data_IF_885454679613
#
_entry.id   IF_885454679613
#
_cell.length_a   1.000
_cell.length_b   1.000
_cell.length_c   1.000
_cell.angle_alpha   90.00
_cell.angle_beta   90.00
_cell.angle_gamma   90.00
#
_symmetry.space_group_name_H-M   'P 1'
#
loop_
_entity.id
_entity.type
_entity.pdbx_description
1 polymer ?
#
# COMPACT_ATOMS: atom_id res chain seq x y z
N UNK A 1 28.35 -23.62 -6.37
CA UNK A 1 28.17 -22.29 -4.91
C UNK A 1 28.55 -21.19 -5.76
N UNK A 2 27.10 -20.38 -5.47
CA UNK A 2 26.97 -18.83 -5.81
C UNK A 2 27.66 -17.59 -5.09
N UNK A 3 28.56 -17.00 -5.24
CA UNK A 3 28.90 -16.21 -4.65
C UNK A 3 28.21 -15.07 -4.58
N UNK A 4 27.81 -14.71 -3.46
CA UNK A 4 27.25 -13.65 -3.21
C UNK A 4 28.11 -12.33 -2.69
N UNK A 5 28.27 -11.62 -4.20
CA UNK A 5 28.85 -10.24 -3.70
C UNK A 5 28.17 -9.21 -2.99
N UNK A 6 28.68 -9.16 -1.80
CA UNK A 6 28.43 -8.07 -0.91
C UNK A 6 28.83 -6.84 -1.72
N UNK A 7 27.77 -6.07 -2.33
CA UNK A 7 27.52 -4.28 -2.41
C UNK A 7 27.91 -3.47 -1.71
N UNK A 8 28.72 -3.00 -1.45
CA UNK A 8 29.09 -1.56 -0.36
C UNK A 8 28.33 -0.66 -0.33
N UNK A 9 27.90 0.70 0.73
CA UNK A 9 26.93 0.85 0.70
C UNK A 9 27.33 2.51 0.29
N UNK A 10 28.01 2.40 -1.06
CA UNK A 10 28.46 3.56 -1.92
C UNK A 10 27.37 3.29 -3.08
N UNK A 11 26.70 2.46 -3.64
CA UNK A 11 25.81 1.99 -4.70
C UNK A 11 24.69 3.17 -5.20
N UNK A 12 24.72 3.60 -6.42
CA UNK A 12 23.74 4.30 -6.76
C UNK A 12 21.99 4.23 -6.56
N UNK A 13 22.37 2.72 -5.92
CA UNK A 13 20.65 2.55 -5.10
C UNK A 13 20.30 2.95 -3.75
N UNK A 14 21.53 3.97 -3.11
CA UNK A 14 20.42 3.92 -2.27
C UNK A 14 19.93 5.64 -1.97
N UNK A 15 20.77 6.68 -3.05
CA UNK A 15 19.90 7.51 -3.52
C UNK A 15 18.12 7.63 -4.16
N UNK A 16 18.58 6.08 -4.52
CA UNK A 16 16.96 5.79 -5.24
C UNK A 16 15.84 5.37 -4.54
N UNK A 17 16.49 4.76 -3.09
CA UNK A 17 15.45 4.64 -1.78
C UNK A 17 15.00 6.03 -1.00
N UNK A 18 15.83 6.99 -1.51
CA UNK A 18 15.04 8.54 -0.33
C UNK A 18 14.18 9.15 -1.61
N UNK A 19 13.80 8.54 -2.64
CA UNK A 19 12.98 8.88 -3.83
C UNK A 19 11.61 8.50 -3.57
N UNK A 20 11.80 7.22 -2.81
CA UNK A 20 10.28 6.36 -3.53
C UNK A 20 9.33 6.26 -2.30
N UNK A 21 8.47 7.35 -2.22
CA UNK A 21 7.58 8.17 -1.19
C UNK A 21 6.78 6.58 -0.53
N UNK A 22 6.94 5.96 -1.59
CA UNK A 22 6.00 4.22 -1.15
C UNK A 22 6.60 3.99 0.40
N UNK A 23 8.15 3.98 0.33
CA UNK A 23 8.97 2.89 1.27
C UNK A 23 8.37 3.58 2.95
N UNK A 24 7.90 4.74 3.12
CA UNK A 24 7.25 5.48 4.35
C UNK A 24 5.95 4.92 4.08
N UNK A 25 4.95 4.94 3.44
CA UNK A 25 3.90 4.51 2.80
C UNK A 25 3.75 3.30 3.61
N UNK A 26 4.29 2.35 3.17
CA UNK A 26 4.14 0.48 3.53
C UNK A 26 4.59 0.42 4.64
N UNK A 27 3.53 -0.88 5.40
CA UNK A 27 4.57 -1.30 6.20
C UNK A 27 3.28 -2.72 6.37
N UNK A 28 3.95 -3.42 7.08
CA UNK A 28 3.57 -5.31 7.20
C UNK A 28 3.52 -4.75 8.93
N UNK A 29 1.99 -5.13 9.76
CA UNK A 29 2.22 -6.17 10.99
C UNK A 29 2.22 -7.28 11.27
N UNK A 30 2.50 -8.11 11.52
CA UNK A 30 2.86 -9.51 12.38
C UNK A 30 3.15 -9.63 13.99
N UNK A 31 2.23 -10.53 15.05
CA UNK A 31 2.64 -10.93 15.82
C UNK A 31 2.54 -9.55 17.31
N UNK A 32 1.96 -8.45 16.79
CA UNK A 32 1.97 -7.41 17.70
C UNK A 32 3.01 -6.47 17.68
N UNK A 33 3.85 -6.57 16.37
CA UNK A 33 4.91 -5.85 15.56
C UNK A 33 4.72 -4.73 14.36
N UNK A 34 4.90 -4.12 14.28
CA UNK A 34 4.55 -2.92 12.79
C UNK A 34 6.35 -2.98 12.56
N UNK A 35 6.46 -3.91 10.87
CA UNK A 35 7.55 -3.41 10.48
C UNK A 35 7.77 -2.68 8.85
N UNK A 36 7.80 -1.32 9.06
CA UNK A 36 7.83 -0.20 7.85
C UNK A 36 9.09 -0.70 6.96
N UNK A 37 8.46 -0.31 5.59
CA UNK A 37 9.79 -0.78 4.57
C UNK A 37 10.77 0.22 4.61
N UNK A 38 10.49 1.49 4.95
CA UNK A 38 11.76 2.31 4.95
C UNK A 38 13.04 2.04 5.99
N UNK A 39 12.36 0.86 7.15
CA UNK A 39 13.11 0.31 8.25
C UNK A 39 14.14 -1.10 7.84
N UNK A 40 15.62 -0.94 7.04
CA UNK A 40 16.47 -1.32 6.75
C UNK A 40 17.11 -2.14 7.50
N UNK A 41 16.99 -2.53 9.03
CA UNK A 41 17.41 -3.47 9.76
C UNK A 41 16.55 -4.49 9.88
N UNK A 42 14.96 -4.63 9.08
CA UNK A 42 14.39 -5.76 9.27
C UNK A 42 14.38 -6.47 7.95
N UNK A 43 14.62 -5.31 7.00
CA UNK A 43 13.94 -5.51 5.36
C UNK A 43 15.20 -5.64 4.02
N UNK A 44 15.37 -6.55 3.53
CA UNK A 44 15.87 -7.04 2.14
C UNK A 44 15.51 -5.73 1.48
N UNK A 45 15.62 -4.66 0.90
CA UNK A 45 15.31 -3.96 -0.09
C UNK A 45 16.27 -3.84 -1.58
N UNK A 46 15.26 -4.41 -2.55
CA UNK A 46 16.17 -4.19 -4.15
C UNK A 46 15.28 -3.67 -5.16
N UNK A 47 15.21 -2.25 -5.30
CA UNK A 47 14.80 -1.58 -6.41
C UNK A 47 15.01 -2.27 -7.58
N UNK A 48 13.71 -2.85 -8.54
CA UNK A 48 14.22 -3.27 -10.34
C UNK A 48 14.05 -1.77 -10.89
N UNK A 49 14.92 -1.44 -11.30
CA UNK A 49 14.92 0.02 -12.28
C UNK A 49 14.33 -0.64 -13.80
N UNK A 50 13.75 -0.90 -14.32
CA UNK A 50 13.22 -0.78 -15.53
C UNK A 50 13.68 0.29 -16.46
N UNK A 51 14.62 0.16 -17.49
CA UNK A 51 14.80 1.80 -18.48
C UNK A 51 13.96 3.06 -17.88
N UNK A 52 14.43 4.25 -18.33
CA UNK A 52 14.30 5.43 -18.47
C UNK A 52 12.79 5.90 -18.85
N UNK A 53 12.15 5.30 -19.30
CA UNK A 53 10.99 4.76 -20.66
C UNK A 53 9.88 4.18 -19.68
N UNK A 54 10.48 3.19 -18.61
CA UNK A 54 8.85 2.30 -18.26
C UNK A 54 7.67 3.16 -17.18
N UNK A 55 6.82 2.79 -17.46
CA UNK A 55 5.82 3.75 -16.77
C UNK A 55 5.88 3.00 -14.97
N UNK A 56 6.10 2.09 -14.55
CA UNK A 56 6.06 0.93 -13.69
C UNK A 56 7.66 0.72 -12.99
N UNK A 57 7.34 1.39 -11.27
CA UNK A 57 8.78 1.28 -10.52
C UNK A 57 8.55 0.12 -9.77
N UNK A 58 9.32 -0.71 -9.79
CA UNK A 58 9.33 -2.33 -9.22
C UNK A 58 10.45 -2.19 -8.16
N UNK A 59 9.92 -2.66 -6.86
CA UNK A 59 10.30 -2.66 -5.05
C UNK A 59 10.78 -4.34 -5.01
N UNK A 60 11.08 -4.83 -4.95
CA UNK A 60 11.11 -6.36 -3.67
C UNK A 60 11.94 -6.17 -2.52
N UNK A 61 11.43 -6.78 -1.71
CA UNK A 61 11.26 -6.15 -0.21
C UNK A 61 11.64 -7.63 0.30
N UNK A 62 12.34 -8.03 1.35
CA UNK A 62 12.52 -9.10 1.76
C UNK A 62 12.25 -8.84 3.47
N UNK A 63 11.38 -9.33 4.05
CA UNK A 63 12.13 -9.44 5.69
C UNK A 63 12.80 -10.79 6.54
N UNK A 64 14.21 -9.93 6.58
CA UNK A 64 14.88 -11.75 7.08
C UNK A 64 14.17 -12.53 8.00
N UNK A 65 13.82 -11.92 9.40
CA UNK A 65 12.75 -12.44 10.32
C UNK A 65 11.63 -13.50 10.19
N UNK A 66 10.71 -12.29 9.53
CA UNK A 66 9.80 -13.29 9.12
C UNK A 66 9.35 -13.89 7.62
N UNK A 67 10.16 -14.10 7.19
CA UNK A 67 10.28 -14.55 5.81
C UNK A 67 9.30 -14.35 4.69
N UNK A 68 8.94 -13.13 4.90
CA UNK A 68 8.36 -12.51 4.06
C UNK A 68 8.74 -11.38 2.59
N UNK A 69 8.09 -12.00 1.85
CA UNK A 69 8.62 -11.19 0.17
C UNK A 69 7.48 -10.39 -0.16
N UNK A 70 7.78 -9.01 0.04
CA UNK A 70 6.49 -7.84 -0.91
C UNK A 70 6.94 -7.85 -2.16
N UNK A 71 6.72 -7.74 -3.69
CA UNK A 71 6.74 -7.10 -4.53
C UNK A 71 5.85 -6.13 -4.80
N UNK A 72 6.45 -4.97 -4.78
CA UNK A 72 5.34 -3.77 -4.94
C UNK A 72 5.86 -3.09 -6.12
N UNK A 73 4.55 -2.89 -7.23
CA UNK A 73 4.92 -2.31 -8.60
C UNK A 73 3.49 -1.04 -8.30
N UNK A 74 4.55 0.34 -8.76
CA UNK A 74 4.00 1.37 -8.63
C UNK A 74 3.79 1.92 -10.39
N UNK A 75 2.64 1.91 -10.44
CA UNK A 75 2.53 2.73 -12.07
C UNK A 75 1.53 3.65 -12.02
N UNK A 76 2.51 4.66 -12.86
CA UNK A 76 2.28 5.84 -13.23
C UNK A 76 1.01 6.46 -14.28
N UNK A 77 -0.17 6.44 -14.73
CA UNK A 77 -1.22 6.69 -15.27
C UNK A 77 -0.92 8.53 -15.80
N UNK A 78 -0.01 8.16 -17.05
CA UNK A 78 -0.01 9.70 -18.00
C UNK A 78 -1.25 9.87 -18.10
N UNK A 79 -1.97 9.41 -18.44
CA UNK A 79 -3.36 10.10 -18.43
C UNK A 79 -4.63 9.85 -18.08
N UNK A 80 -4.71 9.60 -16.37
CA UNK A 80 -5.83 9.80 -15.72
C UNK A 80 -5.31 10.21 -14.33
N UNK A 81 -3.61 10.60 -14.18
CA UNK A 81 -3.42 10.97 -13.46
C UNK A 81 -3.66 10.06 -11.32
N UNK A 82 -4.27 8.73 -12.07
CA UNK A 82 -4.41 7.83 -11.01
C UNK A 82 -2.74 7.16 -11.04
N UNK A 83 -2.51 7.10 -9.37
CA UNK A 83 -1.62 6.41 -8.47
C UNK A 83 -1.87 4.95 -8.35
N UNK A 84 -1.21 3.66 -9.32
CA UNK A 84 -1.77 1.92 -8.74
C UNK A 84 -0.50 1.80 -8.15
N UNK A 85 -0.89 1.03 -7.17
CA UNK A 85 0.08 0.34 -6.28
C UNK A 85 -0.24 -1.47 -6.30
N UNK A 86 0.08 -2.29 -6.70
CA UNK A 86 0.01 -3.45 -7.23
C UNK A 86 1.18 -4.16 -5.51
N UNK A 87 0.85 -4.31 -4.80
CA UNK A 87 1.63 -5.13 -3.66
C UNK A 87 0.98 -6.69 -4.08
N UNK A 88 2.46 -7.32 -3.93
CA UNK A 88 2.53 -9.31 -4.03
C UNK A 88 2.88 -9.44 -2.36
N UNK A 89 2.19 -10.05 -2.13
CA UNK A 89 2.85 -11.05 -0.83
C UNK A 89 3.06 -12.16 -0.93
N UNK A 90 4.55 -12.84 -0.41
CA UNK A 90 4.28 -14.00 -0.49
C UNK A 90 5.48 -14.71 0.79
N UNK A 91 5.13 -15.73 1.34
CA UNK A 91 5.28 -16.49 2.71
C UNK A 91 5.97 -17.15 2.07
N UNK A 92 7.50 -17.00 2.35
CA UNK A 92 8.85 -17.91 2.39
C UNK A 92 8.67 -18.84 3.45
N UNK A 93 8.06 -19.20 3.75
CA UNK A 93 8.07 -20.55 5.13
C UNK A 93 7.09 -21.28 4.93
N UNK A 94 7.06 -22.32 6.03
CA UNK A 94 6.80 -23.27 6.20
C UNK A 94 5.55 -22.83 6.84
N UNK A 95 5.25 -22.00 8.27
CA UNK A 95 3.80 -21.81 8.67
C UNK A 95 3.57 -20.71 8.21
N UNK A 96 1.64 -20.90 8.28
CA UNK A 96 1.05 -20.52 8.25
C UNK A 96 1.34 -18.87 8.78
N UNK A 97 0.81 -17.85 8.26
CA UNK A 97 0.99 -16.44 8.93
C UNK A 97 -0.42 -15.37 8.44
N UNK A 98 -0.99 -15.08 9.60
CA UNK A 98 -1.65 -13.68 9.47
C UNK A 98 -1.43 -12.67 9.67
N UNK A 99 -1.23 -11.37 8.79
CA UNK A 99 -0.68 -10.48 8.53
C UNK A 99 -1.55 -9.52 8.80
N UNK A 100 -1.00 -8.27 8.92
CA UNK A 100 -1.91 -7.08 8.17
C UNK A 100 -0.86 -6.01 7.45
N UNK A 101 -1.36 -5.93 6.48
CA UNK A 101 -1.08 -5.05 5.55
C UNK A 101 -1.27 -3.62 5.86
N UNK A 102 -0.57 -2.60 6.09
CA UNK A 102 -0.64 -1.27 6.74
C UNK A 102 -0.40 0.00 5.25
N UNK A 103 -1.42 0.79 4.59
CA UNK A 103 -1.10 1.82 4.20
C UNK A 103 -1.23 2.89 4.64
N UNK A 104 -0.01 3.92 4.83
CA UNK A 104 0.35 5.26 5.37
C UNK A 104 0.30 6.33 4.70
N UNK A 105 -0.85 7.27 4.23
CA UNK A 105 -0.62 8.06 3.60
C UNK A 105 -0.44 9.51 4.32
N UNK A 106 0.43 10.36 4.79
CA UNK A 106 0.72 11.57 5.05
C UNK A 106 0.39 12.47 3.83
N UNK A 107 -0.19 13.24 3.81
CA UNK A 107 -0.71 14.67 3.03
C UNK A 107 0.72 15.95 3.40
N UNK A 108 1.18 15.64 1.90
CA UNK A 108 2.58 16.79 2.68
C UNK A 108 1.84 18.16 1.94
N UNK A 109 2.05 19.05 2.64
CA UNK A 109 1.67 20.64 2.24
C UNK A 109 0.43 20.70 1.09
N UNK A 110 -0.62 21.25 2.39
CA UNK A 110 -1.58 22.17 2.30
C UNK A 110 -2.26 22.80 3.42
N UNK A 111 -1.60 24.04 3.13
CA UNK A 111 -1.87 25.38 4.54
C UNK A 111 -3.18 26.03 4.41
N UNK A 112 -4.22 25.25 3.25
CA UNK A 112 -5.34 25.53 3.40
C UNK A 112 -6.51 24.98 4.22
N UNK A 113 -7.16 26.07 5.48
CA UNK A 113 -8.11 25.51 5.97
C UNK A 113 -9.29 24.68 5.36
N UNK A 114 -9.21 24.44 3.97
CA UNK A 114 -10.19 23.93 3.48
C UNK A 114 -10.39 22.30 2.99
N UNK A 115 -9.73 21.75 3.50
CA UNK A 115 -8.99 20.09 3.85
C UNK A 115 -10.03 19.67 4.71
N UNK A 116 -10.97 18.42 4.22
CA UNK A 116 -11.99 17.29 4.71
C UNK A 116 -11.33 16.14 3.85
N UNK A 117 -11.26 15.32 5.22
CA UNK A 117 -10.91 14.38 4.97
C UNK A 117 -11.98 13.09 5.83
N UNK A 118 -12.15 11.97 4.90
CA UNK A 118 -13.36 11.34 5.48
C UNK A 118 -13.43 10.03 4.80
N UNK A 119 -13.89 9.19 5.93
CA UNK A 119 -13.68 7.48 5.54
C UNK A 119 -15.36 7.44 4.53
N UNK A 120 -15.41 6.52 3.70
CA UNK A 120 -16.84 6.29 3.70
C UNK A 120 -16.77 4.43 3.47
N UNK A 121 -17.82 4.10 4.29
CA UNK A 121 -17.75 2.94 5.09
C UNK A 121 -18.62 1.72 3.63
N UNK A 122 -19.27 2.85 3.21
CA UNK A 122 -19.91 1.79 2.08
C UNK A 122 -18.94 1.84 1.06
N UNK A 123 -18.32 2.15 0.49
CA UNK A 123 -16.64 2.42 -0.37
C UNK A 123 -15.84 1.38 -0.21
N UNK A 124 -15.85 1.52 1.16
CA UNK A 124 -14.29 0.99 1.64
C UNK A 124 -13.38 1.93 1.63
N UNK A 125 -13.70 3.20 1.08
CA UNK A 125 -12.62 4.00 0.96
C UNK A 125 -12.70 5.40 1.56
N UNK A 126 -11.29 5.94 1.36
CA UNK A 126 -11.09 7.70 1.85
C UNK A 126 -11.18 8.81 0.87
N UNK A 127 -12.03 9.60 1.83
CA UNK A 127 -11.90 10.92 0.38
C UNK A 127 -11.55 11.85 1.43
N UNK A 128 -10.63 12.81 0.22
CA UNK A 128 -10.10 13.86 0.48
C UNK A 128 -10.71 15.21 -0.36
N UNK A 129 -11.61 15.99 -0.02
CA UNK A 129 -11.65 17.26 -0.53
C UNK A 129 -10.69 18.58 -0.15
N UNK A 130 -10.27 19.26 -1.23
CA UNK A 130 -8.99 19.93 -1.52
C UNK A 130 -9.55 21.12 -2.37
N UNK A 131 -9.87 22.20 -2.28
CA UNK A 131 -10.68 23.01 -2.72
C UNK A 131 -11.45 22.50 -4.27
N UNK A 132 -10.99 22.61 -5.28
CA UNK A 132 -11.52 22.20 -6.63
C UNK A 132 -11.69 20.74 -6.91
N UNK A 133 -10.38 19.80 -5.93
CA UNK A 133 -9.97 18.42 -6.19
C UNK A 133 -10.60 17.62 -5.30
N UNK A 134 -11.14 16.76 -6.10
CA UNK A 134 -11.25 15.14 -4.74
C UNK A 134 -10.32 14.37 -5.18
N UNK A 135 -9.80 13.55 -3.79
CA UNK A 135 -8.81 12.82 -3.82
C UNK A 135 -9.61 11.34 -3.10
N UNK A 136 -9.25 10.05 -3.58
CA UNK A 136 -10.26 9.20 -3.39
C UNK A 136 -8.94 8.41 -3.42
N UNK A 137 -8.53 7.54 -2.02
CA UNK A 137 -7.73 6.32 -1.26
C UNK A 137 -8.58 5.27 -1.24
N UNK A 138 -8.31 3.67 -1.74
CA UNK A 138 -8.51 2.65 -1.66
C UNK A 138 -8.06 1.66 -1.75
N UNK A 139 -7.95 0.68 -1.04
CA UNK A 139 -7.31 -1.03 -1.55
C UNK A 139 -8.51 -1.92 -1.84
N UNK A 140 -7.80 -2.53 -2.13
CA UNK A 140 -8.39 -4.28 -2.30
C UNK A 140 -7.64 -5.48 -2.79
N UNK A 141 -7.30 -6.61 -1.67
CA UNK A 141 -6.48 -7.62 -1.61
C UNK A 141 -7.07 -8.56 -1.85
N UNK A 142 -6.74 -10.04 -3.06
CA UNK A 142 -7.17 -11.03 -3.15
C UNK A 142 -6.80 -11.76 -1.75
N UNK A 143 -8.01 -12.58 -1.03
CA UNK A 143 -7.85 -13.22 0.13
C UNK A 143 -7.94 -12.37 1.44
N UNK A 144 -8.10 -10.82 1.45
CA UNK A 144 -8.38 -10.05 2.38
C UNK A 144 -10.04 -10.36 3.38
N UNK A 145 -9.30 -10.53 4.56
CA UNK A 145 -10.29 -10.90 5.94
C UNK A 145 -11.06 -9.75 5.72
N UNK A 146 -10.64 -8.52 6.13
CA UNK A 146 -11.21 -7.43 6.51
C UNK A 146 -10.14 -6.30 6.16
N UNK A 147 -10.89 -5.55 5.28
CA UNK A 147 -10.02 -4.17 5.07
C UNK A 147 -10.86 -2.85 6.05
N UNK A 148 -9.75 -2.00 6.86
CA UNK A 148 -10.16 -0.83 7.73
C UNK A 148 -9.42 0.35 7.29
N UNK A 149 -10.64 1.25 7.55
CA UNK A 149 -9.96 2.56 7.26
C UNK A 149 -10.13 3.73 8.29
N UNK A 150 -8.93 4.82 8.19
CA UNK A 150 -9.30 5.81 9.40
C UNK A 150 -8.54 7.49 9.05
N UNK A 151 -9.18 7.92 9.49
CA UNK A 151 -8.30 9.42 9.52
C UNK A 151 -8.31 9.94 10.41
N UNK A 152 -7.13 10.93 10.54
CA UNK A 152 -6.65 11.71 11.95
C UNK A 152 -5.31 11.66 11.95
N UNK A 153 -4.46 11.63 12.97
CA UNK A 153 -2.81 11.55 13.52
C UNK A 153 -2.65 10.03 13.73
N UNK A 154 -1.14 9.77 12.93
CA UNK A 154 -0.95 8.31 13.17
C UNK A 154 -0.91 7.62 14.56
N UNK A 155 -0.47 8.23 15.59
CA UNK A 155 -1.01 8.23 17.26
C UNK A 155 -1.89 8.11 18.02
N UNK A 156 -2.85 8.34 16.56
CA UNK A 156 -4.51 8.39 17.03
C UNK A 156 -5.26 7.73 16.79
N UNK A 157 -4.60 7.04 15.37
CA UNK A 157 -5.42 6.00 14.53
C UNK A 157 -5.41 4.27 14.81
N UNK A 158 -3.63 4.82 15.16
CA UNK A 158 -2.94 3.37 14.83
C UNK A 158 -2.63 2.72 16.26
N UNK A 159 -2.91 1.61 16.22
CA UNK A 159 -2.63 0.48 17.61
C UNK A 159 -1.81 -0.07 17.15
N UNK A 160 -0.47 0.34 17.17
CA UNK A 160 0.78 -0.84 17.25
C UNK A 160 0.57 -2.29 17.76
N UNK A 161 0.22 -2.49 19.20
CA UNK A 161 0.09 -3.31 19.54
C UNK A 161 -1.23 -4.42 19.64
N UNK A 162 -2.11 -3.77 18.57
CA UNK A 162 -3.06 -4.60 18.27
C UNK A 162 -3.27 -4.87 16.57
N UNK A 163 -2.24 -3.72 16.23
CA UNK A 163 -2.56 -3.81 14.52
C UNK A 163 -3.44 -3.14 14.31
N UNK A 164 -4.52 -2.71 14.61
CA UNK A 164 -5.91 -1.90 14.60
C UNK A 164 -6.23 -0.70 14.27
N UNK A 165 -6.61 -0.23 13.34
CA UNK A 165 -6.69 1.05 13.45
C UNK A 165 -8.50 1.40 14.99
N UNK A 166 -7.83 2.39 15.36
CA UNK A 166 -9.13 2.98 16.29
C UNK A 166 -10.71 3.91 15.39
N UNK A 167 -11.20 3.20 16.01
CA UNK A 167 -12.83 3.65 15.30
C UNK A 167 -12.55 5.37 15.54
N UNK A 168 -12.23 5.98 14.07
CA UNK A 168 -12.14 7.60 14.32
C UNK A 168 -13.76 7.96 13.76
N UNK A 169 -13.88 9.27 14.25
CA UNK A 169 -15.37 10.02 13.78
C UNK A 169 -14.75 9.69 12.40
N UNK A 170 -16.07 9.92 11.10
CA UNK A 170 -16.38 9.62 9.76
C UNK A 170 -15.62 10.85 9.57
N UNK A 171 -15.44 11.68 9.64
CA UNK A 171 -14.52 12.72 9.34
C UNK A 171 -13.56 13.43 10.51
N UNK A 172 -12.32 13.80 10.41
CA UNK A 172 -11.26 13.97 11.36
C UNK A 172 -10.40 15.32 10.97
N UNK A 173 -10.00 15.75 12.21
CA UNK A 173 -8.83 17.02 11.66
C UNK A 173 -7.66 16.26 11.73
N UNK A 174 -6.65 16.21 10.67
CA UNK A 174 -6.01 15.35 10.36
C UNK A 174 -5.50 15.60 9.04
N UNK A 175 -3.97 15.30 8.92
CA UNK A 175 -3.34 15.62 7.48
C UNK A 175 -3.17 13.35 6.95
N UNK A 176 -3.25 12.85 7.68
CA UNK A 176 -3.11 11.68 7.56
C UNK A 176 -4.43 10.47 7.33
N UNK A 177 -4.24 9.35 6.60
CA UNK A 177 -4.93 7.98 6.29
C UNK A 177 -4.40 7.01 6.36
N UNK A 178 -5.02 5.92 7.00
CA UNK A 178 -4.78 4.69 7.14
C UNK A 178 -5.46 3.95 6.58
N UNK A 179 -5.05 2.74 5.62
CA UNK A 179 -5.95 1.59 5.22
C UNK A 179 -5.23 0.62 6.01
N UNK A 180 -5.69 -0.68 6.87
CA UNK A 180 -5.36 -1.96 6.99
C UNK A 180 -5.88 -3.04 7.02
N UNK A 181 -5.26 -3.56 5.72
CA UNK A 181 -6.01 -5.14 5.09
C UNK A 181 -5.01 -6.28 6.35
N UNK A 182 -5.98 -7.00 6.79
CA UNK A 182 -5.84 -8.37 7.50
C UNK A 182 -5.97 -9.41 6.25
N UNK A 183 -4.84 -10.39 6.11
CA UNK A 183 -4.44 -11.10 5.07
C UNK A 183 -4.18 -12.47 5.76
N UNK A 184 -4.26 -13.56 4.93
CA UNK A 184 -4.12 -14.96 5.98
C UNK A 184 -3.39 -15.54 4.54
N UNK A 185 -2.17 -16.17 4.86
CA UNK A 185 -1.32 -16.90 3.87
C UNK A 185 -0.93 -18.24 4.17
N UNK A 186 -1.33 -18.96 3.66
CA UNK A 186 -0.50 -20.47 3.65
C UNK A 186 0.90 -20.59 3.51
N UNK A 187 1.64 -21.50 4.28
CA UNK A 187 2.72 -21.92 4.16
C UNK A 187 3.39 -22.22 1.86
N UNK A 188 4.02 -20.99 1.70
CA UNK A 188 4.74 -20.78 0.87
C UNK A 188 3.50 -20.19 -0.26
N UNK A 189 2.89 -19.64 0.16
CA UNK A 189 1.60 -18.92 -0.87
C UNK A 189 1.64 -17.40 -1.07
N UNK A 190 1.52 -17.60 -2.18
CA UNK A 190 1.55 -15.60 -2.70
C UNK A 190 -0.55 -15.08 -2.58
N UNK A 191 -0.17 -13.97 -2.26
CA UNK A 191 -1.58 -13.02 -2.30
C UNK A 191 -0.75 -12.16 -3.33
N UNK A 192 -1.93 -11.36 -3.71
CA UNK A 192 -1.58 -9.94 -4.30
C UNK A 192 -3.23 -9.00 -4.09
N UNK A 193 -2.80 -7.74 -4.07
CA UNK A 193 -3.66 -6.56 -3.85
C UNK A 193 -3.09 -5.04 -4.75
N UNK A 194 -4.03 -4.64 -4.91
CA UNK A 194 -4.10 -3.08 -5.18
C UNK A 194 -4.30 -1.95 -4.63
N UNK A 195 -3.42 -0.49 -4.42
CA UNK A 195 -3.60 0.40 -3.53
C UNK A 195 -4.21 1.37 -4.47
N UNK A 196 -4.94 2.37 -4.74
CA UNK A 196 -5.00 3.12 -5.72
C UNK A 196 -5.58 4.73 -5.03
N UNK A 197 -5.21 5.85 -5.46
CA UNK A 197 -5.20 7.08 -5.41
C UNK A 197 -5.80 7.29 -6.71
N UNK A 198 -6.87 8.16 -6.51
CA UNK A 198 -7.86 8.54 -7.81
C UNK A 198 -8.13 10.54 -7.63
N UNK A 199 -7.84 11.09 -8.18
CA UNK A 199 -8.06 12.35 -8.21
C UNK A 199 -8.64 12.64 -9.19
N UNK A 200 -9.52 13.38 -8.87
CA UNK A 200 -10.98 14.24 -9.89
C UNK A 200 -11.29 15.69 -9.25
N UNK A 201 -11.68 16.10 -10.42
CA UNK A 201 -12.65 17.72 -9.91
C UNK A 201 -13.97 17.07 -9.83
N UNK A 202 -14.54 15.51 -9.97
CA UNK A 202 -16.18 15.68 -9.23
C UNK A 202 -15.93 14.32 -8.74
N UNK A 203 -16.95 13.91 -8.11
CA UNK A 203 -17.58 12.69 -7.43
C UNK A 203 -18.00 11.83 -8.05
N UNK A 204 -18.51 11.56 -9.38
CA UNK A 204 -18.55 10.70 -10.60
C UNK A 204 -18.00 10.64 -11.08
N UNK A 205 -16.86 11.00 -11.82
CA UNK A 205 -15.63 10.90 -12.27
C UNK A 205 -14.55 10.21 -11.55
N UNK A 206 -14.48 10.58 -10.34
CA UNK A 206 -13.39 9.37 -8.98
C UNK A 206 -13.99 8.22 -9.09
N UNK A 207 -15.60 8.09 -8.64
CA UNK A 207 -16.23 6.84 -8.64
C UNK A 207 -16.29 5.72 -9.61
N UNK A 208 -16.61 6.50 -10.97
CA UNK A 208 -16.27 5.37 -12.29
C UNK A 208 -15.15 4.89 -12.47
N UNK A 209 -14.06 5.49 -12.22
CA UNK A 209 -12.39 5.22 -12.25
C UNK A 209 -12.13 4.23 -10.94
N UNK A 210 -12.93 4.49 -9.55
CA UNK A 210 -13.30 3.47 -8.23
C UNK A 210 -13.59 2.22 -8.53
N UNK A 211 -14.71 2.27 -9.21
CA UNK A 211 -15.46 1.27 -9.75
C UNK A 211 -14.76 0.54 -10.63
N UNK A 212 -14.12 0.85 -11.25
CA UNK A 212 -13.03 0.42 -12.86
C UNK A 212 -11.79 -0.85 -11.82
N UNK A 213 -11.56 0.03 -10.68
CA UNK A 213 -10.34 -0.66 -10.38
C UNK A 213 -10.87 -1.91 -9.15
N UNK A 214 -11.97 -2.05 -8.66
CA UNK A 214 -12.61 -2.88 -7.87
C UNK A 214 -12.86 -4.15 -9.04
N UNK A 215 -12.90 -3.45 -10.62
CA UNK A 215 -13.83 -4.94 -11.29
C UNK A 215 -12.67 -5.75 -11.98
N UNK A 216 -11.40 -5.34 -11.90
CA UNK A 216 -10.66 -5.80 -12.82
C UNK A 216 -9.94 -7.48 -11.88
N UNK A 217 -9.86 -7.71 -10.47
CA UNK A 217 -9.83 -8.76 -10.07
C UNK A 217 -10.96 -9.86 -10.56
N UNK A 218 -12.28 -9.89 -11.21
CA UNK A 218 -12.85 -10.46 -11.13
C UNK A 218 -12.53 -11.29 -12.44
N UNK A 219 -11.87 -10.47 -13.42
CA UNK A 219 -11.33 -11.42 -14.65
C UNK A 219 -10.02 -12.08 -14.69
N UNK A 220 -9.38 -12.14 -13.81
CA UNK A 220 -7.53 -12.71 -13.29
C UNK A 220 -8.19 -14.05 -12.83
N UNK A 221 -9.36 -14.18 -11.59
CA UNK A 221 -9.41 -15.51 -11.12
C UNK A 221 -10.30 -16.62 -12.24
N UNK A 222 -10.98 -15.77 -13.03
CA UNK A 222 -11.33 -16.84 -14.37
C UNK A 222 -10.26 -17.80 -15.03
N UNK A 223 -8.59 -17.45 -15.52
CA UNK A 223 -7.72 -18.12 -16.33
C UNK A 223 -6.88 -19.17 -15.46
N UNK A 224 -6.83 -18.96 -14.03
CA UNK A 224 -6.79 -19.94 -13.61
C UNK A 224 -7.36 -21.55 -13.07
N UNK A 225 -8.54 -21.73 -13.54
CA UNK A 225 -9.58 -22.61 -13.71
C UNK A 225 -8.93 -23.85 -14.87
N UNK A 226 -8.30 -23.66 -16.02
CA UNK A 226 -8.04 -24.73 -16.89
C UNK A 226 -6.40 -24.41 -17.29
N UNK A 227 -5.75 -25.01 -16.42
CA UNK A 227 -4.27 -26.34 -16.63
C UNK A 227 -4.30 -27.13 -15.62
#
# INVERSE_FOLDING_TARGET
MNKLTILSSKHRNNTLFDQMKLLKSIGVWLEGKCSWLNDQSDWDLSPKVRSSFSPVEILVAYHKRWGLELTILQEKSFKEEDNVITVIIKNQTELKKELKLVYHRQLLNQDSSENVIFVSPSEKAIFQHSGSLLTLVSSKFTREKNSECAVGRKDSIWSEAEGALAFTPLCGEGRECMIVTKIELEPWQETFGRIWEITGCSEEEVYHRHFRHQSIDQHSQGIKRTL
#
